data_IF_969088847316
#
_entry.id   IF_969088847316
#
_cell.length_a   1.000
_cell.length_b   1.000
_cell.length_c   1.000
_cell.angle_alpha   90.00
_cell.angle_beta   90.00
_cell.angle_gamma   90.00
#
_symmetry.space_group_name_H-M   'P 1'
#
loop_
_entity.id
_entity.type
_entity.pdbx_description
1 polymer ?
#
# COMPACT_ATOMS: atom_id res chain seq x y z
N UNK A 1 26.94 -3.19 0.48
CA UNK A 1 27.58 -4.06 1.22
C UNK A 1 26.23 -5.27 0.76
N UNK A 2 26.53 -6.39 0.07
CA UNK A 2 25.95 -7.56 -0.10
C UNK A 2 25.56 -8.77 1.27
N UNK A 3 24.66 -8.29 1.92
CA UNK A 3 24.48 -9.18 3.35
C UNK A 3 23.55 -10.23 3.00
N UNK A 4 23.69 -11.47 3.39
CA UNK A 4 22.79 -12.30 2.98
C UNK A 4 21.40 -12.26 3.94
N UNK A 5 20.41 -12.74 3.12
CA UNK A 5 19.42 -12.84 3.82
C UNK A 5 19.08 -13.05 4.72
N UNK A 6 19.67 -14.22 5.51
CA UNK A 6 19.96 -15.04 6.86
C UNK A 6 20.29 -14.05 7.52
N UNK A 7 21.33 -13.58 7.67
CA UNK A 7 22.35 -12.06 8.57
C UNK A 7 21.11 -11.29 8.90
N UNK A 8 20.78 -10.78 7.28
CA UNK A 8 20.12 -9.74 7.63
C UNK A 8 18.71 -10.31 8.45
N UNK A 9 18.10 -11.18 8.19
CA UNK A 9 16.89 -11.18 9.16
C UNK A 9 17.57 -11.89 10.77
N UNK A 10 18.37 -12.27 10.91
CA UNK A 10 18.52 -12.07 11.79
C UNK A 10 19.29 -11.19 12.95
N UNK A 11 19.92 -10.24 12.02
CA UNK A 11 20.29 -8.90 12.50
C UNK A 11 18.83 -8.14 13.27
N UNK A 12 17.89 -8.45 12.00
CA UNK A 12 16.56 -7.69 12.18
C UNK A 12 15.98 -8.53 13.74
N UNK A 13 15.88 -9.52 13.71
CA UNK A 13 15.12 -10.05 14.76
C UNK A 13 15.96 -10.02 16.08
N UNK A 14 17.13 -9.45 16.28
CA UNK A 14 18.01 -8.79 17.50
C UNK A 14 17.12 -7.72 17.96
N UNK A 15 16.83 -6.98 16.87
CA UNK A 15 15.95 -5.59 16.98
C UNK A 15 15.21 -5.92 17.77
N UNK A 16 13.95 -6.81 17.08
CA UNK A 16 12.31 -7.29 17.35
C UNK A 16 12.47 -7.32 18.82
N UNK A 17 13.36 -8.58 18.88
CA UNK A 17 12.99 -9.37 20.54
C UNK A 17 13.73 -8.16 21.75
N UNK A 18 14.58 -7.47 21.70
CA UNK A 18 15.49 -6.69 22.59
C UNK A 18 14.70 -5.12 22.75
N UNK A 19 13.90 -4.85 21.61
CA UNK A 19 13.62 -3.41 21.64
C UNK A 19 12.23 -3.57 22.11
N UNK A 20 12.03 -3.72 23.30
CA UNK A 20 10.61 -3.54 24.06
C UNK A 20 9.73 -2.32 23.72
N UNK A 21 10.00 -1.67 23.04
CA UNK A 21 9.21 -0.80 23.08
C UNK A 21 9.06 0.47 21.56
N UNK A 22 9.38 -0.89 20.42
CA UNK A 22 9.22 -0.66 19.36
C UNK A 22 7.92 -0.57 18.61
N UNK A 23 8.20 1.34 18.09
CA UNK A 23 6.66 1.85 18.58
C UNK A 23 6.56 2.34 16.42
N UNK A 24 7.78 2.25 16.06
CA UNK A 24 8.05 2.42 14.47
C UNK A 24 8.68 1.73 13.89
N UNK A 25 8.86 1.29 12.27
CA UNK A 25 9.80 0.91 11.98
C UNK A 25 9.53 0.38 10.05
N UNK A 26 10.90 1.27 9.51
CA UNK A 26 11.16 1.08 8.08
C UNK A 26 11.59 0.21 7.85
N UNK A 27 11.44 -1.03 6.84
CA UNK A 27 12.15 -2.01 6.35
C UNK A 27 12.02 -2.05 4.58
N UNK A 28 11.82 -0.86 4.02
CA UNK A 28 12.12 -0.54 2.41
C UNK A 28 13.00 -1.06 2.09
N UNK A 29 13.06 -2.18 0.35
CA UNK A 29 13.76 -2.68 0.31
C UNK A 29 14.64 -3.74 1.19
N UNK A 30 14.40 -4.52 1.70
CA UNK A 30 14.71 -5.27 2.25
C UNK A 30 14.51 -6.82 2.36
N UNK A 31 15.14 -7.49 2.43
CA UNK A 31 14.68 -9.29 2.34
C UNK A 31 13.88 -9.65 3.68
N UNK A 32 12.79 -8.87 4.04
CA UNK A 32 12.10 -9.68 5.44
C UNK A 32 10.96 -10.79 4.71
N UNK A 33 10.52 -11.60 5.31
CA UNK A 33 10.00 -12.55 5.09
C UNK A 33 9.02 -12.93 6.37
N UNK A 34 7.70 -13.49 5.84
CA UNK A 34 7.10 -14.08 7.37
C UNK A 34 7.40 -14.42 8.64
N UNK A 35 8.08 -15.34 8.53
CA UNK A 35 8.94 -15.41 9.73
C UNK A 35 9.26 -14.39 10.75
N UNK A 36 10.10 -12.93 9.65
CA UNK A 36 10.27 -11.97 10.66
C UNK A 36 9.57 -11.04 11.00
N UNK A 37 8.50 -10.73 10.28
CA UNK A 37 7.19 -10.39 10.66
C UNK A 37 6.84 -10.56 11.85
N UNK A 38 6.48 -11.93 11.81
CA UNK A 38 5.40 -13.37 13.10
C UNK A 38 6.56 -12.61 14.34
N UNK A 39 8.33 -12.61 14.40
CA UNK A 39 8.50 -12.26 15.58
C UNK A 39 8.33 -10.96 15.88
N UNK A 40 8.47 -9.79 14.84
CA UNK A 40 8.05 -8.37 15.02
C UNK A 40 6.70 -8.59 15.73
N UNK A 41 5.38 -9.10 15.18
CA UNK A 41 4.01 -8.96 15.94
C UNK A 41 4.43 -9.30 17.49
N UNK A 42 5.14 -10.83 17.58
CA UNK A 42 5.19 -11.52 18.73
C UNK A 42 5.91 -11.13 20.33
N UNK A 43 6.43 -9.42 19.72
CA UNK A 43 7.54 -9.08 20.63
C UNK A 43 7.09 -7.09 20.56
N UNK A 44 5.93 -6.61 19.62
CA UNK A 44 6.07 -6.27 19.85
C UNK A 44 4.57 -5.55 19.62
N UNK A 45 3.55 -6.05 19.21
CA UNK A 45 1.99 -6.22 18.75
C UNK A 45 1.49 -4.86 19.70
N UNK A 46 1.64 -4.65 20.96
CA UNK A 46 1.23 -3.71 21.33
C UNK A 46 1.55 -2.26 21.38
N UNK A 47 3.02 -2.63 20.96
CA UNK A 47 3.35 -1.25 20.68
C UNK A 47 3.93 0.07 19.24
N UNK A 48 3.86 -1.21 18.13
CA UNK A 48 3.68 -0.77 16.97
C UNK A 48 2.71 -0.01 16.44
N UNK A 49 2.98 1.05 15.41
CA UNK A 49 2.04 1.90 15.67
C UNK A 49 2.42 2.11 13.83
N UNK A 50 3.43 1.96 13.03
CA UNK A 50 3.96 2.97 12.03
C UNK A 50 4.93 1.44 11.58
N UNK A 51 4.36 0.84 10.77
CA UNK A 51 4.92 0.08 9.34
C UNK A 51 5.23 0.44 8.17
N UNK A 52 6.35 0.93 7.29
CA UNK A 52 7.08 0.58 5.76
C UNK A 52 7.68 -0.21 5.91
N UNK A 53 6.99 -1.21 5.06
CA UNK A 53 8.04 -2.18 3.73
C UNK A 53 7.72 -2.08 2.73
N UNK A 54 7.69 -0.96 1.97
CA UNK A 54 7.55 -1.48 0.47
C UNK A 54 9.03 -1.23 -0.33
N UNK A 55 8.58 -2.56 -1.06
CA UNK A 55 10.01 -2.78 -1.91
C UNK A 55 9.98 -2.64 -3.52
N UNK A 56 10.92 -2.10 -3.92
CA UNK A 56 11.44 -1.74 -5.25
C UNK A 56 11.95 -2.88 -6.01
N UNK A 57 10.78 -3.88 -6.55
CA UNK A 57 11.19 -4.39 -7.84
C UNK A 57 12.76 -4.83 -8.63
N UNK A 58 13.04 -3.79 -8.84
CA UNK A 58 14.47 -3.55 -9.69
C UNK A 58 15.72 -3.97 -8.39
N UNK A 59 15.49 -4.34 -7.28
CA UNK A 59 16.77 -4.70 -6.68
C UNK A 59 16.98 -6.67 -6.45
N UNK A 60 15.68 -6.74 -6.49
CA UNK A 60 15.37 -8.57 -6.05
C UNK A 60 14.02 -8.88 -6.94
N UNK A 61 14.74 -9.36 -8.87
CA UNK A 61 13.64 -9.60 -9.54
C UNK A 61 13.69 -11.17 -9.30
N UNK A 62 13.94 -12.10 -8.09
CA UNK A 62 13.53 -13.29 -8.16
C UNK A 62 13.40 -13.77 -7.04
N UNK A 63 12.48 -13.34 -5.91
CA UNK A 63 12.37 -13.40 -4.74
C UNK A 63 10.87 -12.71 -4.19
N UNK A 64 10.23 -12.64 -4.64
CA UNK A 64 8.40 -12.68 -3.84
C UNK A 64 9.05 -13.85 -2.96
N UNK A 65 9.39 -13.31 -1.84
CA UNK A 65 9.14 -14.49 -0.02
C UNK A 65 7.38 -13.98 0.06
N UNK A 66 6.74 -15.38 0.24
CA UNK A 66 5.55 -15.19 0.84
C UNK A 66 5.47 -13.65 1.56
N UNK A 67 5.25 -12.92 1.86
CA UNK A 67 4.72 -11.94 2.97
C UNK A 67 3.25 -12.23 2.97
N UNK A 68 2.20 -12.48 2.64
CA UNK A 68 0.87 -12.39 2.52
C UNK A 68 0.52 -12.76 4.01
N UNK A 69 0.70 -13.65 4.36
CA UNK A 69 0.81 -14.33 5.98
C UNK A 69 1.15 -13.59 6.64
N UNK A 70 2.56 -13.45 6.64
CA UNK A 70 2.90 -12.26 7.77
C UNK A 70 1.86 -10.81 7.82
N UNK A 71 2.20 -9.80 6.94
CA UNK A 71 1.32 -8.59 6.87
C UNK A 71 0.09 -8.97 7.29
N UNK A 72 -0.61 -9.99 6.68
CA UNK A 72 -1.74 -10.46 7.81
C UNK A 72 -1.82 -10.53 9.44
N UNK A 73 -0.90 -11.08 9.19
CA UNK A 73 -0.70 -11.38 10.75
C UNK A 73 -0.52 -10.11 11.80
N UNK A 74 0.72 -9.12 11.22
CA UNK A 74 0.40 -7.45 11.65
C UNK A 74 -0.78 -7.26 11.57
N UNK A 75 -1.55 -7.41 10.56
CA UNK A 75 -2.75 -6.62 11.06
C UNK A 75 -4.12 -6.72 11.86
N UNK A 76 -4.04 -8.55 11.92
CA UNK A 76 -5.10 -9.17 12.97
C UNK A 76 -4.10 -8.94 14.39
N UNK A 77 -2.94 -8.59 14.82
CA UNK A 77 -2.35 -8.60 16.28
C UNK A 77 -2.34 -7.00 16.40
N UNK A 78 -1.49 -6.37 15.28
CA UNK A 78 -1.00 -5.23 15.78
C UNK A 78 -2.16 -4.19 15.71
N UNK A 79 -3.08 -3.86 16.79
CA UNK A 79 -4.35 -3.73 16.79
C UNK A 79 -3.95 -2.06 17.18
N UNK A 80 -2.40 -1.23 17.53
CA UNK A 80 -2.37 0.02 17.69
C UNK A 80 -1.60 0.66 16.55
N UNK A 81 -1.73 -0.10 15.44
CA UNK A 81 -1.04 -0.26 14.06
C UNK A 81 -1.99 1.48 13.27
N UNK A 82 -1.02 2.56 13.11
CA UNK A 82 -1.80 3.95 12.65
C UNK A 82 -1.15 4.10 11.15
N UNK A 83 -0.35 3.50 10.76
CA UNK A 83 0.41 3.96 9.47
C UNK A 83 0.71 2.61 9.43
N UNK A 84 0.13 2.38 8.21
CA UNK A 84 0.77 0.67 6.91
C UNK A 84 1.70 1.69 5.62
N UNK A 85 2.78 1.30 5.31
CA UNK A 85 2.62 1.39 4.14
C UNK A 85 3.25 0.40 3.67
N UNK A 86 2.75 -0.15 1.80
CA UNK A 86 2.94 -1.60 1.10
C UNK A 86 2.96 -1.59 0.00
N UNK A 87 3.32 -2.26 -0.84
CA UNK A 87 3.16 -2.81 -2.08
C UNK A 87 1.47 -3.32 -2.99
N UNK A 88 0.89 -2.70 -3.87
CA UNK A 88 0.37 -3.23 -4.22
C UNK A 88 -0.34 -4.88 -4.19
N UNK A 89 0.92 -5.40 -4.47
CA UNK A 89 0.65 -7.36 -4.37
C UNK A 89 0.73 -7.72 -3.06
N UNK A 90 1.15 -6.99 -1.78
CA UNK A 90 0.69 -7.57 -0.53
C UNK A 90 -0.79 -7.16 0.46
N UNK A 91 -1.61 -6.40 -1.18
CA UNK A 91 -2.99 -5.82 -0.90
C UNK A 91 -3.60 -6.96 -1.15
N UNK A 92 -4.55 -7.25 -0.22
CA UNK A 92 -5.69 -8.53 -0.29
C UNK A 92 -6.87 -7.79 0.02
N UNK A 93 -8.09 -8.37 0.06
CA UNK A 93 -9.23 -7.92 0.38
C UNK A 93 -9.39 -9.12 1.77
N UNK A 94 -8.65 -9.88 2.29
CA UNK A 94 -8.18 -10.27 3.73
C UNK A 94 -7.72 -8.96 4.56
N UNK A 95 -6.63 -8.71 3.89
CA UNK A 95 -5.84 -7.89 4.49
C UNK A 95 -6.59 -6.08 5.05
N UNK A 96 -7.70 -5.83 3.95
CA UNK A 96 -8.19 -4.90 4.11
C UNK A 96 -9.56 -4.83 5.25
N UNK A 97 -10.07 -6.11 5.27
CA UNK A 97 -10.69 -7.01 6.20
C UNK A 97 -10.16 -6.87 7.38
N UNK A 98 -8.69 -7.00 7.13
CA UNK A 98 -8.62 -7.25 8.82
C UNK A 98 -8.09 -6.10 9.81
N UNK A 99 -7.65 -4.99 8.41
CA UNK A 99 -7.66 -3.60 9.07
C UNK A 99 -8.76 -2.78 9.41
N UNK A 100 -9.58 -3.28 9.15
CA UNK A 100 -10.87 -2.90 9.22
C UNK A 100 -11.92 -3.15 10.84
N UNK A 101 -11.88 -4.38 11.02
CA UNK A 101 -11.80 -4.95 12.29
C UNK A 101 -12.10 -4.08 13.46
N UNK A 102 -13.35 -4.32 14.13
CA UNK A 102 -13.37 -2.93 15.04
C UNK A 102 -12.57 -3.22 16.25
N UNK A 103 -11.21 -4.38 16.00
CA UNK A 103 -10.31 -3.85 17.06
C UNK A 103 -9.07 -2.83 16.85
N UNK A 104 -8.96 -2.13 15.46
CA UNK A 104 -8.10 -1.64 14.83
C UNK A 104 -8.78 -0.01 14.98
N UNK A 105 -9.00 0.56 16.13
CA UNK A 105 -9.61 1.67 16.60
C UNK A 105 -8.76 3.16 15.83
N UNK A 106 -7.88 3.19 15.30
CA UNK A 106 -6.89 3.92 14.76
C UNK A 106 -6.01 4.15 13.54
N UNK A 107 -6.26 2.97 12.45
CA UNK A 107 -5.65 3.46 11.39
C UNK A 107 -5.80 4.94 10.74
N UNK A 108 -4.80 5.60 10.37
CA UNK A 108 -5.25 7.02 9.90
C UNK A 108 -4.22 6.98 8.85
N UNK A 109 -3.00 6.06 8.05
CA UNK A 109 -2.91 6.09 7.11
C UNK A 109 -3.06 4.57 6.21
N UNK A 110 -3.07 4.48 5.13
CA UNK A 110 -2.65 3.03 4.51
C UNK A 110 -2.05 3.89 3.19
N UNK A 111 -0.38 3.59 2.74
CA UNK A 111 -0.07 4.16 1.99
C UNK A 111 0.12 2.80 0.87
N UNK A 112 -0.11 3.07 -0.01
CA UNK A 112 -0.21 2.21 -1.22
C UNK A 112 0.93 2.16 -2.64
N UNK A 113 1.95 1.36 -2.86
CA UNK A 113 2.81 1.75 -3.78
C UNK A 113 1.86 0.63 -5.29
N UNK A 114 1.97 1.80 -6.08
CA UNK A 114 2.21 0.56 -7.43
C UNK A 114 3.18 0.47 -8.72
N UNK A 115 3.92 -0.89 -8.47
CA UNK A 115 5.34 -0.90 -9.17
C UNK A 115 4.95 -2.19 -9.88
N UNK A 116 4.96 -1.55 -11.23
CA UNK A 116 5.31 -2.59 -12.20
C UNK A 116 6.75 -3.45 -12.01
N UNK A 117 6.91 -4.27 -11.92
CA UNK A 117 7.66 -5.43 -11.99
C UNK A 117 8.66 -5.82 -13.77
N UNK A 118 7.74 -6.17 -14.25
CA UNK A 118 7.70 -6.32 -16.01
C UNK A 118 6.65 -5.44 -16.27
N UNK A 119 7.57 -4.35 -16.89
CA UNK A 119 6.19 -3.08 -17.44
C UNK A 119 5.45 -3.76 -18.83
N UNK A 120 4.40 -4.16 -18.72
CA UNK A 120 3.39 -4.11 -19.56
C UNK A 120 2.53 -5.63 -19.61
N UNK A 121 3.47 -6.09 -19.02
CA UNK A 121 3.31 -7.33 -18.85
C UNK A 121 2.49 -7.84 -17.48
N UNK A 122 2.54 -7.09 -16.46
CA UNK A 122 2.44 -6.86 -15.30
C UNK A 122 0.49 -7.01 -15.24
N UNK A 123 0.12 -8.08 -14.77
CA UNK A 123 -1.72 -7.90 -14.04
C UNK A 123 -2.01 -7.79 -12.90
N UNK A 124 -2.53 -6.75 -12.53
CA UNK A 124 -2.96 -6.02 -11.23
C UNK A 124 -3.91 -7.18 -10.89
N UNK A 125 -4.57 -7.62 -9.52
CA UNK A 125 -5.51 -7.82 -9.40
C UNK A 125 -6.13 -7.19 -9.01
N UNK A 126 -7.64 -7.22 -8.82
CA UNK A 126 -8.70 -6.85 -8.45
C UNK A 126 -9.07 -7.06 -7.12
N UNK A 127 -9.60 -5.84 -5.98
CA UNK A 127 -10.10 -5.74 -4.97
C UNK A 127 -11.67 -5.84 -5.09
N UNK A 128 -12.08 -6.49 -3.77
CA UNK A 128 -13.59 -6.39 -3.55
C UNK A 128 -14.27 -4.90 -3.07
N UNK A 129 -15.27 -4.45 -3.80
CA UNK A 129 -15.79 -2.89 -3.38
C UNK A 129 -16.29 -3.03 -1.83
N UNK A 130 -16.62 -4.47 -1.69
CA UNK A 130 -16.95 -4.50 0.33
C UNK A 130 -15.81 -4.20 0.61
N UNK A 131 -14.74 -5.08 0.44
CA UNK A 131 -13.67 -4.84 1.04
C UNK A 131 -13.09 -3.06 1.43
N UNK A 132 -13.45 -2.94 0.16
CA UNK A 132 -12.63 -1.12 0.73
C UNK A 132 -13.96 -0.24 1.56
N UNK A 133 -14.99 -0.44 1.65
CA UNK A 133 -15.88 0.11 2.07
C UNK A 133 -16.21 -0.45 3.59
N UNK A 134 -15.47 -1.34 4.12
CA UNK A 134 -15.13 -2.01 5.05
C UNK A 134 -14.57 -0.75 6.24
N UNK A 135 -13.54 -0.45 5.15
CA UNK A 135 -12.72 0.63 5.47
C UNK A 135 -13.18 1.83 5.94
N UNK A 136 -14.40 2.47 5.44
CA UNK A 136 -15.28 3.74 5.98
C UNK A 136 -15.92 3.85 6.84
N UNK A 137 -16.74 2.36 7.20
CA UNK A 137 -17.28 2.06 8.33
C UNK A 137 -17.03 2.32 9.66
N UNK A 138 -15.70 2.00 10.10
CA UNK A 138 -14.88 2.53 11.21
C UNK A 138 -14.14 3.35 11.20
N UNK A 139 -13.30 3.62 9.72
CA UNK A 139 -11.99 5.11 9.89
C UNK A 139 -12.56 5.79 8.92
N UNK A 140 -11.94 7.10 9.40
CA UNK A 140 -11.37 7.99 9.01
C UNK A 140 -9.99 7.90 8.28
N UNK A 141 -9.61 6.58 7.73
CA UNK A 141 -8.47 6.65 6.91
C UNK A 141 -7.76 7.24 5.96
N UNK A 142 -6.63 8.16 6.05
CA UNK A 142 -6.59 8.82 4.24
C UNK A 142 -5.65 7.69 3.75
N UNK A 143 -6.36 7.28 2.68
CA UNK A 143 -5.64 6.51 2.09
C UNK A 143 -4.79 6.85 0.51
N UNK A 144 -3.44 6.85 0.62
CA UNK A 144 -2.49 7.26 -0.31
C UNK A 144 -2.30 6.15 -1.34
N UNK A 145 -2.24 6.71 -2.77
CA UNK A 145 -1.69 5.89 -3.30
C UNK A 145 -0.66 6.27 -4.76
N UNK A 146 0.36 5.65 -4.68
CA UNK A 146 1.64 6.38 -5.91
C UNK A 146 1.35 4.92 -6.94
N UNK A 147 1.24 5.92 -7.77
CA UNK A 147 0.99 4.80 -9.44
C UNK A 147 2.80 5.24 -10.19
N UNK A 148 3.69 4.04 -10.14
CA UNK A 148 4.91 4.00 -11.02
C UNK A 148 4.27 2.87 -12.29
N UNK A 149 2.89 3.28 -12.66
CA UNK A 149 2.93 2.44 -13.95
C UNK A 149 3.10 2.80 -15.50
N UNK A 150 2.85 2.02 -16.50
CA UNK A 150 2.52 2.52 -17.73
C UNK A 150 0.87 2.36 -18.12
N UNK A 151 1.10 3.00 -19.38
CA UNK A 151 -0.99 2.95 -19.46
C UNK A 151 -1.49 1.66 -20.09
N UNK A 152 -0.89 0.53 -20.20
CA UNK A 152 -1.49 -0.39 -20.39
C UNK A 152 -1.92 -1.04 -19.07
N UNK A 153 -1.43 -1.03 -18.03
CA UNK A 153 -1.54 -1.44 -16.59
C UNK A 153 -2.43 -0.97 -15.80
N UNK A 154 -3.08 0.39 -16.34
CA UNK A 154 -4.07 1.52 -15.39
C UNK A 154 -5.35 0.98 -15.52
N UNK A 155 -5.96 -0.30 -16.64
CA UNK A 155 -6.92 -0.54 -16.72
C UNK A 155 -7.95 -1.27 -15.69
N UNK A 156 -7.27 -2.37 -14.79
CA UNK A 156 -8.08 -2.90 -13.80
C UNK A 156 -8.38 -1.68 -12.29
N UNK A 157 -7.73 -0.16 -12.44
CA UNK A 157 -8.16 0.50 -11.18
C UNK A 157 -9.26 1.51 -11.52
N UNK A 158 -9.57 1.98 -10.63
CA UNK A 158 -10.91 2.83 -10.21
C UNK A 158 -12.18 2.69 -11.17
N UNK A 159 -12.55 1.56 -11.46
CA UNK A 159 -13.78 0.66 -12.10
C UNK A 159 -15.09 1.25 -11.67
N UNK A 160 -14.72 1.05 -9.92
CA UNK A 160 -16.07 1.97 -9.30
C UNK A 160 -15.47 2.46 -8.29
N UNK A 161 -16.53 3.29 -7.66
CA UNK A 161 -16.13 4.09 -6.08
C UNK A 161 -15.42 3.16 -5.17
N UNK A 162 -14.05 4.25 -4.92
CA UNK A 162 -12.90 3.97 -4.04
C UNK A 162 -12.61 5.15 -3.01
N UNK A 163 -12.37 4.80 -1.77
CA UNK A 163 -12.02 5.60 -0.32
C UNK A 163 -10.65 6.35 -1.02
N UNK A 164 -10.11 6.33 -1.87
CA UNK A 164 -8.61 7.21 -2.35
C UNK A 164 -8.76 8.77 -1.50
N UNK A 165 -7.90 8.99 -0.97
CA UNK A 165 -7.81 10.89 -0.50
C UNK A 165 -6.63 11.50 -0.92
N UNK A 166 -5.65 10.33 -1.88
CA UNK A 166 -4.46 10.91 -2.34
C UNK A 166 -4.32 9.93 -2.96
N UNK A 167 -3.87 10.69 -4.64
CA UNK A 167 -3.09 10.09 -5.64
C UNK A 167 -1.94 10.65 -6.45
N UNK A 168 -0.70 10.26 -6.65
CA UNK A 168 0.89 10.44 -7.37
C UNK A 168 0.58 9.40 -8.35
N UNK A 169 0.31 10.59 -9.18
CA UNK A 169 0.75 9.49 -10.59
C UNK A 169 2.17 10.05 -11.04
N UNK A 170 3.55 9.11 -10.96
CA UNK A 170 4.82 9.25 -10.94
C UNK A 170 5.18 8.69 -12.59
N UNK A 171 4.63 8.24 -13.26
CA UNK A 171 4.57 8.36 -14.50
C UNK A 171 3.79 8.92 -15.51
N UNK A 172 3.35 8.45 -16.56
CA UNK A 172 2.08 9.32 -17.30
C UNK A 172 1.25 8.79 -17.02
N UNK A 173 -0.17 9.12 -17.15
CA UNK A 173 -1.49 9.12 -16.92
C UNK A 173 -2.27 9.72 -18.01
N UNK A 174 -2.98 8.91 -18.43
CA UNK A 174 -4.11 9.02 -19.72
C UNK A 174 -4.90 9.86 -19.11
N UNK A 175 -5.76 10.38 -20.15
CA UNK A 175 -7.47 11.47 -20.05
C UNK A 175 -8.04 10.63 -19.50
N UNK A 176 -7.96 9.12 -20.58
CA UNK A 176 -8.84 8.09 -19.50
C UNK A 176 -8.83 7.82 -18.36
N UNK A 177 -8.06 7.47 -17.75
CA UNK A 177 -7.63 6.80 -16.07
C UNK A 177 -8.16 8.50 -15.52
N UNK A 178 -8.11 9.59 -15.97
CA UNK A 178 -8.16 11.12 -14.96
C UNK A 178 -9.96 11.10 -14.59
N UNK A 179 -10.27 10.46 -16.21
CA UNK A 179 -11.49 10.62 -16.10
C UNK A 179 -12.04 9.87 -15.00
N UNK A 180 -11.55 8.27 -15.30
CA UNK A 180 -12.12 7.56 -14.18
C UNK A 180 -12.16 7.77 -12.52
N UNK A 181 -11.07 8.53 -12.42
CA UNK A 181 -10.92 9.15 -11.34
C UNK A 181 -11.46 10.22 -10.45
N UNK A 182 -12.03 11.08 -11.73
CA UNK A 182 -13.30 12.24 -11.55
C UNK A 182 -14.73 11.63 -11.36
N UNK A 183 -14.86 10.23 -11.51
CA UNK A 183 -16.04 9.59 -11.47
C UNK A 183 -16.38 8.83 -10.27
N UNK A 184 -14.66 8.55 -9.97
CA UNK A 184 -15.15 7.07 -9.14
C UNK A 184 -14.33 7.32 -7.62
N UNK A 185 -13.80 9.21 -7.30
CA UNK A 185 -12.99 9.26 -5.80
C UNK A 185 -13.30 10.29 -5.58
N UNK A 186 -14.54 10.04 -4.89
CA UNK A 186 -15.01 11.31 -4.53
C UNK A 186 -14.69 11.98 -2.99
N UNK A 187 -13.59 11.02 -2.27
CA UNK A 187 -12.66 11.65 -1.61
C UNK A 187 -11.45 12.34 -1.47
N UNK A 188 -11.27 12.27 -3.16
CA UNK A 188 -9.52 12.91 -3.38
C UNK A 188 -9.62 14.37 -2.86
N UNK A 189 -8.78 14.65 -2.07
CA UNK A 189 -8.25 15.84 -1.55
C UNK A 189 -6.73 16.01 -2.44
N UNK A 190 -6.16 15.26 -2.84
CA UNK A 190 -5.03 15.79 -3.51
C UNK A 190 -4.67 14.95 -4.66
N UNK A 191 -4.05 15.58 -5.48
CA UNK A 191 -4.22 14.82 -6.44
C UNK A 191 -2.81 15.26 -7.22
N UNK A 192 -1.08 14.43 -7.54
CA UNK A 192 -0.46 14.90 -8.36
C UNK A 192 -0.07 14.82 -9.19
N UNK A 193 -0.08 14.72 -10.55
CA UNK A 193 0.51 14.25 -11.80
C UNK A 193 1.76 14.53 -12.64
N UNK A 194 2.82 13.55 -12.80
CA UNK A 194 4.38 14.10 -13.14
C UNK A 194 3.84 14.51 -14.64
N UNK A 195 3.56 13.50 -15.34
CA UNK A 195 3.52 13.89 -16.57
C UNK A 195 1.98 12.92 -16.89
N UNK A 196 1.81 14.09 -18.20
CA UNK A 196 0.51 13.27 -18.99
C UNK A 196 0.80 13.07 -20.90
N UNK A 197 0.14 12.55 -21.46
CA UNK A 197 0.10 12.69 -22.98
C UNK A 197 -0.23 13.80 -23.63
N UNK A 198 0.06 13.58 -25.09
CA UNK A 198 0.05 14.85 -25.60
C UNK A 198 -1.24 15.66 -25.67
N UNK A 199 -2.19 15.19 -25.05
CA UNK A 199 -3.69 15.68 -25.20
C UNK A 199 -4.18 16.45 -23.65
N UNK A 200 -4.85 17.80 -24.13
CA UNK A 200 -4.73 18.22 -22.80
C UNK A 200 -5.73 17.66 -21.64
N UNK A 201 -5.64 18.25 -20.34
CA UNK A 201 -6.59 17.22 -19.47
C UNK A 201 -7.18 18.29 -18.73
N UNK A 202 -7.34 19.48 -19.20
CA UNK A 202 -8.56 20.72 -18.38
C UNK A 202 -9.44 19.94 -17.68
N UNK A 203 -10.60 19.30 -18.89
CA UNK A 203 -11.70 19.19 -18.25
C UNK A 203 -11.65 17.56 -17.21
N UNK A 204 -10.68 16.60 -17.51
CA UNK A 204 -10.56 16.02 -16.21
C UNK A 204 -10.70 16.47 -14.94
N UNK A 205 -9.30 17.72 -14.89
CA UNK A 205 -8.90 18.14 -13.95
C UNK A 205 -10.15 18.95 -13.42
N UNK A 206 -10.71 19.85 -14.26
CA UNK A 206 -11.87 20.40 -13.46
C UNK A 206 -12.96 19.73 -12.92
N UNK A 207 -13.41 18.66 -13.57
CA UNK A 207 -14.56 17.71 -12.87
C UNK A 207 -13.77 16.85 -12.30
N UNK A 208 -12.95 16.65 -11.48
CA UNK A 208 -12.00 16.18 -10.48
C UNK A 208 -11.64 17.57 -9.23
N UNK A 209 -12.04 18.28 -9.45
CA UNK A 209 -11.37 19.85 -8.69
C UNK A 209 -12.73 20.61 -8.40
N UNK A 210 -14.11 20.28 -8.81
CA UNK A 210 -15.50 20.55 -9.22
C UNK A 210 -16.50 19.90 -8.22
N UNK A 211 -15.72 18.49 -7.60
CA UNK A 211 -16.22 17.67 -6.48
C UNK A 211 -16.21 18.60 -5.30
#
# INVERSE_FOLDING_TARGET
>A
MDVSQAHFASALTVVFVNSKFLSSIKIDDTLVGDPSLKVLVANNSDTLKLLKMNSCPHQFPFRLLPLSSGILCVADQCHGLRELAINYHLLSDELLLALSSEKHVHLERLRINLVSENPGQTQFHTLQRSSWEALDTHLKVNIVMYFYLIEEEFDAFFRDETLVTQLYFGRAVSKEMLGRVGLNCPRLVELVVCANGPKPLDEELIRIAER
#
